data_IF_543403178259
#
_entry.id   IF_543403178259
#
_cell.length_a   1.000
_cell.length_b   1.000
_cell.length_c   1.000
_cell.angle_alpha   90.00
_cell.angle_beta   90.00
_cell.angle_gamma   90.00
#
_symmetry.space_group_name_H-M   'P 1'
#
loop_
_entity.id
_entity.type
_entity.pdbx_description
1 polymer ?
#
# COMPACT_ATOMS: atom_id res chain seq x y z
N UNK A 1 6.62 21.24 -17.62
CA UNK A 1 5.83 20.44 -16.98
C UNK A 1 5.62 19.00 -17.30
N UNK A 2 6.29 17.93 -16.65
CA UNK A 2 6.36 16.70 -16.97
C UNK A 2 5.10 16.17 -16.74
N UNK A 3 4.52 15.75 -18.17
CA UNK A 3 2.83 14.48 -17.32
C UNK A 3 3.34 13.97 -16.73
N UNK A 4 2.32 13.44 -15.75
CA UNK A 4 2.54 12.40 -14.47
C UNK A 4 1.75 11.39 -15.08
N UNK A 5 1.79 10.37 -15.44
CA UNK A 5 0.89 9.56 -15.92
C UNK A 5 0.34 8.77 -15.02
N UNK A 6 -1.13 8.14 -14.91
CA UNK A 6 -1.68 8.27 -13.59
C UNK A 6 -1.64 6.75 -13.01
N UNK A 7 -1.48 6.95 -12.18
CA UNK A 7 -0.61 5.53 -11.64
C UNK A 7 -1.75 4.59 -11.27
N UNK A 8 -1.64 3.21 -11.67
CA UNK A 8 -2.39 2.16 -11.97
C UNK A 8 -2.01 1.03 -10.79
N UNK A 9 -3.14 0.55 -10.27
CA UNK A 9 -2.92 -0.48 -9.01
C UNK A 9 -3.46 -1.60 -9.78
N UNK A 10 -1.79 -2.63 -9.90
CA UNK A 10 -2.61 -3.95 -9.99
C UNK A 10 -2.68 -4.64 -8.78
N UNK A 11 -3.52 -5.78 -8.81
CA UNK A 11 -4.07 -7.10 -7.66
C UNK A 11 -3.17 -8.11 -8.63
N UNK A 12 -2.04 -8.62 -8.29
CA UNK A 12 -1.46 -10.03 -8.12
C UNK A 12 -1.83 -10.87 -7.68
N UNK A 13 -2.16 -11.31 -6.60
CA UNK A 13 -2.87 -12.37 -5.68
C UNK A 13 -3.59 -11.61 -4.87
N UNK A 14 -4.32 -12.70 -4.62
CA UNK A 14 -5.61 -11.87 -3.67
C UNK A 14 -5.75 -13.50 -3.40
N UNK A 15 -6.06 -13.57 -2.00
CA UNK A 15 -6.21 -14.89 -1.14
C UNK A 15 -7.21 -13.87 0.12
N UNK A 16 -7.95 -15.20 0.88
CA UNK A 16 -8.55 -14.63 2.20
C UNK A 16 -7.66 -13.70 3.36
N UNK A 17 -6.65 -13.94 2.91
CA UNK A 17 -5.47 -13.85 4.36
C UNK A 17 -4.60 -12.97 3.42
N UNK A 18 -3.87 -12.71 2.48
CA UNK A 18 -3.02 -12.13 1.61
C UNK A 18 -3.61 -11.53 0.25
N UNK A 19 -2.82 -10.41 0.52
CA UNK A 19 -2.74 -9.65 -1.01
C UNK A 19 -1.47 -9.14 -1.41
N UNK A 20 -1.44 -8.87 -2.75
CA UNK A 20 0.21 -8.34 -3.14
C UNK A 20 -0.67 -7.49 -4.13
N UNK A 21 -0.38 -6.16 -4.02
CA UNK A 21 -0.24 -5.16 -5.22
C UNK A 21 0.66 -4.15 -5.82
N UNK A 22 0.56 -4.25 -6.92
CA UNK A 22 1.81 -3.24 -7.55
C UNK A 22 1.07 -1.90 -8.06
N UNK A 23 1.37 -0.82 -7.56
CA UNK A 23 1.57 0.57 -7.87
C UNK A 23 2.61 1.12 -9.01
N UNK A 24 2.07 2.05 -10.12
CA UNK A 24 3.17 2.06 -11.37
C UNK A 24 2.03 2.93 -11.94
N UNK A 25 3.13 3.61 -12.91
CA UNK A 25 4.27 4.18 -12.61
C UNK A 25 4.17 5.46 -11.39
N UNK A 26 5.27 5.26 -10.77
CA UNK A 26 5.85 6.44 -9.70
C UNK A 26 6.84 7.43 -9.87
N UNK A 27 6.31 8.52 -9.79
CA UNK A 27 7.92 8.92 -9.57
C UNK A 27 8.96 9.01 -8.74
N UNK A 28 10.43 9.28 -8.73
CA UNK A 28 11.61 9.08 -7.83
C UNK A 28 11.47 9.01 -6.77
N UNK A 29 10.93 7.98 -5.70
CA UNK A 29 10.82 8.56 -4.17
C UNK A 29 9.64 8.81 -4.02
N UNK A 30 8.59 8.48 -4.73
CA UNK A 30 6.63 8.08 -4.34
C UNK A 30 6.89 6.75 -3.81
N UNK A 31 7.73 6.13 -4.55
CA UNK A 31 7.25 4.21 -4.07
C UNK A 31 7.83 4.61 -2.57
N UNK A 32 8.78 4.96 -1.81
CA UNK A 32 8.88 5.43 -0.62
C UNK A 32 8.42 5.78 0.25
N UNK A 33 7.68 7.24 -0.30
CA UNK A 33 6.83 7.71 0.66
C UNK A 33 5.82 7.11 0.61
N UNK A 34 4.79 6.88 -0.03
CA UNK A 34 3.86 5.90 -0.10
C UNK A 34 3.70 4.46 0.61
N UNK A 35 4.65 4.12 0.39
CA UNK A 35 4.92 2.39 1.25
C UNK A 35 5.09 2.41 2.44
N UNK A 36 5.60 3.34 3.16
CA UNK A 36 6.04 3.06 4.16
C UNK A 36 4.97 3.79 4.84
N UNK A 37 3.96 4.60 4.18
CA UNK A 37 3.16 5.67 5.28
C UNK A 37 1.79 4.10 4.80
N UNK A 38 1.78 3.84 3.77
CA UNK A 38 1.05 2.78 4.03
C UNK A 38 0.98 1.43 5.07
N UNK A 39 2.57 0.97 4.50
CA UNK A 39 2.93 0.10 5.94
C UNK A 39 2.18 0.29 7.09
N UNK A 40 2.71 1.49 7.86
CA UNK A 40 2.43 2.17 9.29
C UNK A 40 0.47 2.04 9.19
N UNK A 41 0.01 2.82 8.63
CA UNK A 41 -1.35 2.72 8.55
C UNK A 41 -2.28 0.88 8.58
N UNK A 42 -1.86 0.29 7.54
CA UNK A 42 -2.14 -1.14 7.91
C UNK A 42 -1.59 -1.81 8.81
N UNK A 43 -0.33 -1.72 9.68
CA UNK A 43 -0.21 -2.16 11.19
C UNK A 43 -0.45 -1.83 11.86
N UNK A 44 -0.94 -0.47 11.91
CA UNK A 44 -1.45 0.67 13.36
C UNK A 44 -2.23 1.08 13.52
N UNK A 45 -3.41 1.38 12.39
CA UNK A 45 -4.32 1.76 12.47
C UNK A 45 -5.79 1.27 11.73
N UNK A 46 -5.02 -0.01 11.28
CA UNK A 46 -6.68 -1.15 11.62
C UNK A 46 -7.11 -1.20 12.99
N UNK A 47 -8.96 -1.19 12.94
CA UNK A 47 -9.42 -1.16 13.90
C UNK A 47 -9.56 -2.99 14.26
N UNK A 48 -9.36 -3.16 15.47
CA UNK A 48 -9.16 -4.81 16.14
C UNK A 48 -8.98 -5.07 17.17
N UNK A 49 -9.67 -6.10 17.84
CA UNK A 49 -9.59 -6.37 19.15
C UNK A 49 -8.74 -7.50 19.32
N UNK A 50 -7.80 -7.86 20.72
CA UNK A 50 -7.12 -8.38 21.05
C UNK A 50 -7.42 -8.58 22.51
N UNK A 51 -7.25 -10.33 22.89
CA UNK A 51 -7.69 -10.47 24.54
C UNK A 51 -6.24 -9.72 25.52
N UNK A 52 -6.76 -8.97 26.27
CA UNK A 52 -5.16 -8.38 27.34
C UNK A 52 -5.69 -9.44 28.38
N UNK A 53 -4.30 -9.28 29.47
CA UNK A 53 -4.16 -9.61 30.87
C UNK A 53 -5.19 -8.82 31.78
#
# INVERSE_FOLDING_TARGET
MIEIEKPKIESLEVTDQYGRFVVEPLERGYGMTLGNSLRRILLSSLQGIAVTS
#
